data_IF_971798433554
#
_entry.id   IF_971798433554
#
_cell.length_a   1.000
_cell.length_b   1.000
_cell.length_c   1.000
_cell.angle_alpha   90.00
_cell.angle_beta   90.00
_cell.angle_gamma   90.00
#
_symmetry.space_group_name_H-M   'P 1'
#
loop_
_entity.id
_entity.type
_entity.pdbx_description
1 polymer ?
#
# COMPACT_ATOMS: atom_id res chain seq x y z
N UNK A 1 44.01 2.39 -40.42
CA UNK A 1 45.26 2.56 -41.07
C UNK A 1 45.16 4.11 -41.39
N UNK A 2 46.32 5.22 -40.95
CA UNK A 2 47.82 4.93 -41.12
C UNK A 2 47.78 6.52 -40.49
N UNK A 3 48.64 6.11 -39.07
CA UNK A 3 50.35 6.83 -38.70
C UNK A 3 50.30 8.12 -39.29
N UNK A 4 50.59 9.03 -37.40
CA UNK A 4 52.06 9.04 -36.90
C UNK A 4 53.06 9.95 -37.53
N UNK A 5 53.72 10.75 -36.65
CA UNK A 5 54.67 11.31 -36.85
C UNK A 5 54.75 12.70 -36.15
N UNK A 6 55.24 12.76 -34.56
CA UNK A 6 56.38 12.64 -34.09
C UNK A 6 57.84 13.41 -34.54
N UNK A 7 57.89 14.73 -33.69
CA UNK A 7 59.45 14.90 -33.38
C UNK A 7 59.25 16.93 -33.15
N UNK A 8 59.96 16.73 -31.40
CA UNK A 8 60.95 16.73 -30.73
C UNK A 8 61.84 18.28 -31.14
N UNK A 9 62.03 19.07 -29.84
CA UNK A 9 63.20 19.76 -29.60
C UNK A 9 63.38 19.87 -28.10
N UNK A 10 64.45 19.72 -27.62
CA UNK A 10 64.83 19.99 -26.10
C UNK A 10 65.88 20.27 -25.62
N UNK A 11 66.03 21.31 -24.74
CA UNK A 11 66.65 21.79 -23.51
C UNK A 11 67.21 23.17 -23.67
N UNK A 12 67.27 23.15 -21.87
CA UNK A 12 68.27 24.68 -21.57
C UNK A 12 68.10 25.48 -20.61
N UNK A 13 68.06 25.41 -19.37
CA UNK A 13 69.50 25.16 -18.77
C UNK A 13 69.28 25.59 -17.44
N UNK A 14 69.84 25.25 -16.07
CA UNK A 14 70.97 25.25 -14.86
C UNK A 14 70.30 26.11 -14.04
N UNK A 15 70.72 25.17 -12.40
CA UNK A 15 71.18 25.81 -11.16
C UNK A 15 70.46 26.13 -10.00
N UNK A 16 70.33 25.51 -8.86
CA UNK A 16 70.82 26.03 -7.81
C UNK A 16 70.69 24.95 -6.70
N UNK A 17 71.79 23.88 -6.20
CA UNK A 17 71.88 23.51 -4.93
C UNK A 17 72.41 24.13 -3.76
N UNK A 18 71.96 24.21 -2.53
CA UNK A 18 72.48 24.41 -1.29
C UNK A 18 72.24 23.52 -0.48
N UNK A 19 73.28 23.03 -0.27
CA UNK A 19 72.97 21.78 1.11
C UNK A 19 73.23 22.38 2.43
N UNK A 20 72.87 22.22 3.48
CA UNK A 20 73.28 22.85 4.93
C UNK A 20 72.52 21.26 5.97
N UNK A 21 73.81 20.39 6.83
CA UNK A 21 73.41 19.39 7.78
C UNK A 21 72.82 20.13 9.08
N UNK A 22 72.16 19.31 8.96
CA UNK A 22 72.46 18.55 10.45
C UNK A 22 71.72 19.28 12.16
N UNK A 23 70.51 18.02 12.02
CA UNK A 23 70.45 17.52 13.69
C UNK A 23 68.86 16.63 13.82
N UNK A 24 69.29 15.89 14.14
CA UNK A 24 68.46 14.46 14.86
C UNK A 24 67.60 14.94 15.98
N UNK A 25 66.42 15.09 15.58
CA UNK A 25 65.08 15.18 16.46
C UNK A 25 63.73 14.95 16.71
N UNK A 26 63.41 13.31 16.85
CA UNK A 26 62.60 12.08 16.93
C UNK A 26 61.29 12.79 17.39
N UNK A 27 60.37 13.56 16.97
CA UNK A 27 58.83 13.28 17.75
C UNK A 27 57.99 13.11 17.06
N UNK A 28 57.20 12.29 16.43
CA UNK A 28 55.76 11.94 17.13
C UNK A 28 55.08 12.01 15.62
N UNK A 29 54.91 12.00 14.76
CA UNK A 29 53.91 11.91 13.91
C UNK A 29 52.67 11.69 14.51
N UNK A 30 51.63 12.37 14.45
CA UNK A 30 50.24 12.25 14.74
C UNK A 30 49.38 12.65 13.23
N UNK A 31 49.44 11.53 12.93
CA UNK A 31 47.94 11.76 11.42
C UNK A 31 46.67 11.73 12.40
N UNK A 32 45.88 12.78 12.24
CA UNK A 32 44.97 12.81 13.01
C UNK A 32 43.80 12.07 11.10
N UNK A 33 43.53 10.68 11.81
CA UNK A 33 42.89 10.16 11.08
C UNK A 33 41.28 10.64 11.67
N UNK A 34 40.96 11.12 10.33
CA UNK A 34 39.48 11.72 10.81
C UNK A 34 38.80 10.95 9.84
N UNK A 35 38.02 9.61 11.34
CA UNK A 35 37.41 8.34 10.65
C UNK A 35 35.78 8.99 10.73
N UNK A 36 35.55 9.15 9.37
CA UNK A 36 34.68 9.58 8.68
C UNK A 36 33.71 8.04 9.00
N UNK A 37 32.71 7.85 10.31
CA UNK A 37 31.29 7.25 10.05
C UNK A 37 30.77 6.99 9.62
N UNK A 38 30.44 6.21 8.23
CA UNK A 38 29.93 6.73 7.52
C UNK A 38 28.29 5.87 8.30
N UNK A 39 27.30 6.44 8.51
CA UNK A 39 26.14 6.14 8.96
C UNK A 39 25.79 4.32 8.04
N UNK A 40 25.98 3.91 8.89
CA UNK A 40 25.41 2.68 8.30
C UNK A 40 24.09 2.52 8.07
N UNK A 41 23.62 2.85 6.74
CA UNK A 41 22.00 3.09 6.47
C UNK A 41 21.41 1.90 6.77
N UNK A 42 20.55 1.93 7.86
CA UNK A 42 20.08 0.54 8.13
C UNK A 42 18.99 0.51 7.03
N UNK A 43 18.88 -0.43 6.51
CA UNK A 43 18.05 -0.63 5.59
C UNK A 43 16.72 -0.86 5.93
N UNK A 44 16.02 -0.40 5.61
CA UNK A 44 14.34 -0.56 6.21
C UNK A 44 14.03 -2.45 5.78
N UNK A 45 13.98 -3.02 6.80
CA UNK A 45 13.62 -4.43 6.79
C UNK A 45 11.79 -4.57 6.56
N UNK A 46 11.63 -4.38 4.94
CA UNK A 46 10.05 -4.73 4.59
C UNK A 46 9.58 -6.24 4.56
N UNK A 47 8.45 -6.58 5.69
CA UNK A 47 7.88 -8.13 5.71
C UNK A 47 7.05 -7.92 4.76
N UNK A 48 6.38 -9.20 3.99
CA UNK A 48 5.65 -9.48 3.26
C UNK A 48 4.33 -10.23 3.67
N UNK A 49 3.64 -9.60 3.84
CA UNK A 49 1.99 -10.66 4.15
C UNK A 49 1.36 -11.20 3.10
N UNK A 50 0.71 -12.29 2.64
CA UNK A 50 -0.17 -12.43 2.08
C UNK A 50 -1.63 -13.18 2.59
N UNK A 51 -2.74 -12.94 2.45
CA UNK A 51 -3.80 -13.47 2.36
C UNK A 51 -5.19 -13.08 1.08
N UNK A 52 -5.87 -14.13 0.90
CA UNK A 52 -6.82 -14.25 -0.22
C UNK A 52 -6.08 -13.46 -1.50
N UNK A 53 -6.83 -12.56 -1.80
CA UNK A 53 -6.30 -11.46 -2.68
C UNK A 53 -5.61 -9.65 -2.48
N UNK A 54 -4.78 -10.02 -1.12
CA UNK A 54 -4.23 -9.08 -1.18
C UNK A 54 -2.99 -9.52 -0.28
N UNK A 55 -2.04 -9.06 -0.83
CA UNK A 55 -0.59 -8.75 -1.05
C UNK A 55 -0.39 -7.15 -0.02
N UNK A 56 0.49 -7.23 1.49
CA UNK A 56 0.94 -5.77 2.47
C UNK A 56 2.38 -5.86 2.36
N UNK A 57 2.90 -5.10 2.18
CA UNK A 57 4.35 -4.28 2.05
C UNK A 57 4.46 -3.57 3.61
N UNK A 58 4.98 -4.65 4.84
CA UNK A 58 4.83 -3.78 6.34
C UNK A 58 6.56 -3.52 6.32
N UNK A 59 6.61 -2.10 7.16
CA UNK A 59 7.88 -1.99 7.43
C UNK A 59 7.25 -1.34 8.91
N UNK A 60 8.07 -2.30 10.18
CA UNK A 60 7.89 -1.76 11.68
C UNK A 60 9.16 -1.57 12.14
N UNK A 61 9.10 -0.24 12.71
CA UNK A 61 10.15 0.23 13.73
C UNK A 61 10.80 -1.03 14.55
N UNK A 62 12.10 -1.41 14.30
CA UNK A 62 12.72 -1.76 15.51
C UNK A 62 12.69 -2.13 16.66
N UNK A 63 12.85 -0.67 17.15
CA UNK A 63 12.79 -0.17 18.66
C UNK A 63 11.06 -0.57 19.84
N UNK A 64 10.20 -0.14 18.85
CA UNK A 64 8.84 -0.33 19.31
C UNK A 64 7.81 -1.34 18.92
N UNK A 65 8.18 -1.10 17.26
CA UNK A 65 7.40 -2.03 16.77
C UNK A 65 6.32 -1.65 15.79
N UNK A 66 6.52 -0.30 16.26
CA UNK A 66 5.25 0.78 15.51
C UNK A 66 5.22 0.60 13.88
N UNK A 67 4.42 0.36 13.53
CA UNK A 67 4.05 0.42 11.77
C UNK A 67 4.64 2.30 11.42
N UNK A 68 5.50 1.97 10.22
CA UNK A 68 6.11 2.80 9.96
C UNK A 68 5.77 2.90 8.41
N UNK A 69 5.71 1.96 7.95
CA UNK A 69 5.33 1.74 6.53
C UNK A 69 4.26 0.81 6.04
N UNK A 70 3.14 0.93 5.14
CA UNK A 70 2.72 -0.21 4.72
C UNK A 70 2.38 0.70 3.16
N UNK A 71 2.13 -0.50 2.36
CA UNK A 71 1.77 -0.47 1.00
C UNK A 71 0.07 -2.14 1.26
N UNK A 72 -0.10 -1.96 0.38
CA UNK A 72 -1.62 -2.63 0.32
C UNK A 72 -1.37 -2.87 -1.32
N UNK A 73 -1.42 -4.42 -1.77
CA UNK A 73 -1.07 -4.39 -3.35
C UNK A 73 -2.78 -5.54 -3.64
N UNK A 74 -3.34 -5.04 -4.19
CA UNK A 74 -4.79 -5.70 -4.44
C UNK A 74 -3.94 -6.69 -5.92
N UNK A 75 -4.28 -7.87 -5.78
CA UNK A 75 -4.30 -9.37 -6.74
C UNK A 75 -5.61 -9.24 -7.74
N UNK A 76 -5.69 -9.05 -8.85
CA UNK A 76 -6.98 -9.65 -9.88
C UNK A 76 -7.57 -10.99 -9.75
N UNK A 77 -6.19 -11.91 -9.64
CA UNK A 77 -7.25 -13.29 -9.27
C UNK A 77 -5.85 -14.37 -8.34
N UNK A 78 -6.26 -15.56 -8.33
CA UNK A 78 -5.04 -16.08 -7.63
C UNK A 78 -3.26 -16.61 -8.52
N UNK A 79 -3.67 -16.11 -9.51
CA UNK A 79 -2.17 -16.05 -10.50
C UNK A 79 -1.59 -15.10 -10.84
N UNK A 80 -1.65 -13.84 -10.65
CA UNK A 80 -1.21 -12.85 -10.32
C UNK A 80 -0.09 -12.72 -9.00
N UNK A 81 -0.37 -13.37 -8.05
CA UNK A 81 0.21 -13.32 -7.01
C UNK A 81 1.82 -14.08 -6.52
N UNK A 82 2.23 -14.98 -7.54
CA UNK A 82 3.48 -15.31 -7.79
C UNK A 82 4.30 -14.59 -8.30
N UNK A 83 4.01 -13.60 -9.68
CA UNK A 83 4.61 -13.05 -10.19
C UNK A 83 5.09 -11.53 -9.64
N UNK A 84 3.81 -11.45 -8.73
CA UNK A 84 3.82 -9.89 -7.89
C UNK A 84 5.01 -9.97 -6.47
N UNK A 85 4.89 -11.24 -5.97
CA UNK A 85 5.63 -11.87 -4.98
C UNK A 85 7.31 -11.77 -5.39
N UNK A 86 7.33 -12.35 -6.57
CA UNK A 86 8.49 -11.84 -7.40
C UNK A 86 9.24 -10.73 -7.86
N UNK A 87 8.67 -9.81 -7.65
CA UNK A 87 8.65 -8.44 -8.39
C UNK A 87 9.07 -7.55 -7.01
N UNK A 88 8.31 -7.75 -6.39
CA UNK A 88 8.71 -7.35 -4.62
C UNK A 88 10.09 -7.88 -4.29
N UNK A 89 10.19 -9.18 -3.96
CA UNK A 89 11.59 -9.69 -3.85
C UNK A 89 12.11 -9.35 -2.64
N UNK A 90 11.47 -9.86 -1.28
CA UNK A 90 11.63 -9.69 0.16
C UNK A 90 10.55 -10.93 0.28
N UNK A 91 11.16 -11.38 1.82
CA UNK A 91 10.14 -12.04 2.69
C UNK A 91 9.18 -12.38 2.77
N UNK A 92 8.32 -13.53 2.50
CA UNK A 92 7.10 -13.68 2.19
C UNK A 92 6.29 -14.46 3.78
N UNK A 93 5.30 -13.91 4.42
CA UNK A 93 4.42 -14.74 5.28
C UNK A 93 3.02 -14.38 4.45
N UNK A 94 2.53 -16.11 5.20
CA UNK A 94 1.13 -16.40 5.01
C UNK A 94 0.19 -15.98 6.17
N UNK A 95 -0.78 -15.70 6.30
CA UNK A 95 -1.44 -15.10 7.66
C UNK A 95 -3.02 -15.82 7.52
N UNK A 96 -3.39 -15.73 8.44
CA UNK A 96 -5.08 -15.83 8.49
C UNK A 96 -5.81 -14.29 8.55
N UNK A 97 -7.04 -14.66 7.48
CA UNK A 97 -8.13 -13.48 7.56
C UNK A 97 -8.20 -12.23 8.48
N UNK A 98 -8.40 -12.93 10.03
CA UNK A 98 -8.22 -12.07 11.33
C UNK A 98 -7.04 -11.07 11.29
N UNK A 99 -6.07 -11.40 10.84
CA UNK A 99 -4.46 -10.61 11.21
C UNK A 99 -4.81 -9.49 9.97
N UNK A 100 -4.90 -10.56 8.30
CA UNK A 100 -4.67 -9.36 7.43
C UNK A 100 -5.28 -7.92 7.81
N UNK A 101 -7.20 -8.32 8.47
CA UNK A 101 -7.83 -7.57 8.39
C UNK A 101 -7.19 -6.23 9.16
N UNK A 102 -6.47 -6.76 10.85
CA UNK A 102 -6.31 -6.27 11.62
C UNK A 102 -5.02 -5.24 10.90
N UNK A 103 -4.03 -5.86 10.06
CA UNK A 103 -2.97 -5.15 8.92
C UNK A 103 -4.15 -4.06 8.11
N UNK A 104 -4.95 -4.33 7.12
CA UNK A 104 -5.19 -3.15 6.50
C UNK A 104 -5.54 -2.19 7.66
N UNK A 105 -6.36 -2.24 8.73
CA UNK A 105 -7.01 -1.26 9.31
C UNK A 105 -6.21 -0.50 10.18
N UNK A 106 -4.11 -0.90 10.43
CA UNK A 106 -3.77 -0.56 11.01
C UNK A 106 -2.67 0.25 10.05
N UNK A 107 -2.94 -0.13 8.62
CA UNK A 107 -2.23 0.44 7.19
C UNK A 107 -2.93 1.90 6.84
N UNK A 108 -4.27 2.09 6.86
CA UNK A 108 -5.09 3.03 6.97
C UNK A 108 -5.00 3.85 7.68
N UNK A 109 -4.97 3.69 9.65
CA UNK A 109 -4.26 4.78 10.28
C UNK A 109 -3.08 5.59 10.61
N UNK A 110 -2.16 4.84 9.84
CA UNK A 110 -1.03 5.42 9.60
C UNK A 110 -0.91 6.92 9.03
N UNK A 111 -0.30 7.61 9.55
CA UNK A 111 -0.39 9.40 9.66
C UNK A 111 0.49 9.74 8.41
N UNK A 112 1.70 9.16 8.25
CA UNK A 112 2.89 9.35 7.55
C UNK A 112 2.84 9.53 5.83
N UNK A 113 1.43 9.44 5.32
CA UNK A 113 1.67 9.28 3.88
C UNK A 113 1.42 10.89 3.50
N UNK A 114 1.60 11.92 4.61
CA UNK A 114 1.94 13.17 4.59
C UNK A 114 2.66 13.60 3.90
N UNK A 115 3.33 13.94 2.87
CA UNK A 115 4.41 15.57 1.83
C UNK A 115 4.91 14.80 0.95
N UNK A 116 3.59 14.32 -0.19
CA UNK A 116 4.34 14.74 -1.75
C UNK A 116 3.14 16.02 -1.97
N UNK A 117 2.91 16.88 -1.27
CA UNK A 117 2.50 18.01 -1.80
C UNK A 117 3.23 18.93 -2.30
N UNK A 118 3.60 19.04 -3.67
CA UNK A 118 3.88 19.72 -4.55
C UNK A 118 3.15 20.38 -5.76
N UNK A 119 2.64 21.33 -5.84
CA UNK A 119 1.75 22.49 -6.48
C UNK A 119 1.05 21.75 -7.52
N UNK A 120 0.62 21.30 -7.74
CA UNK A 120 -0.32 21.31 -8.99
C UNK A 120 -1.50 22.44 -9.21
N UNK A 121 -0.31 22.79 -10.78
CA UNK A 121 -2.00 23.82 -11.28
C UNK A 121 -3.56 23.90 -11.31
N UNK A 122 -3.96 24.79 -10.80
CA UNK A 122 -5.51 24.44 -11.05
C UNK A 122 -5.71 24.39 -12.67
N UNK A 123 -5.66 23.42 -13.12
CA UNK A 123 -6.31 22.94 -14.56
C UNK A 123 -5.86 21.52 -14.77
N UNK A 124 -6.40 20.43 -14.66
CA UNK A 124 -6.48 18.59 -15.37
C UNK A 124 -7.64 18.34 -15.40
N UNK A 125 -8.43 19.05 -15.97
CA UNK A 125 -9.91 18.40 -16.31
C UNK A 125 -9.88 16.77 -17.01
N UNK A 126 -8.96 16.46 -16.94
CA UNK A 126 -9.17 14.67 -17.58
C UNK A 126 -9.54 14.00 -16.43
N UNK A 127 -9.38 14.18 -15.23
CA UNK A 127 -9.75 13.21 -13.91
C UNK A 127 -11.31 13.43 -13.69
N UNK A 128 -11.71 14.50 -13.98
CA UNK A 128 -13.41 14.28 -13.98
C UNK A 128 -13.99 13.54 -14.88
N UNK A 129 -13.90 12.78 -16.38
CA UNK A 129 -14.58 12.70 -16.94
C UNK A 129 -14.23 10.98 -16.81
N UNK A 130 -13.34 10.69 -16.48
CA UNK A 130 -12.86 9.03 -15.92
C UNK A 130 -13.70 9.07 -14.59
N UNK A 131 -13.99 10.08 -13.90
CA UNK A 131 -14.66 10.26 -11.88
C UNK A 131 -16.25 9.67 -12.54
N UNK A 132 -16.10 10.23 -13.86
CA UNK A 132 -18.15 10.03 -14.12
C UNK A 132 -17.99 8.41 -14.63
N UNK A 133 -17.77 8.15 -15.68
CA UNK A 133 -17.58 6.90 -15.86
C UNK A 133 -17.46 5.53 -15.05
N UNK A 134 -16.57 5.83 -13.88
CA UNK A 134 -15.85 5.10 -12.77
C UNK A 134 -16.79 4.94 -11.57
N UNK A 135 -17.93 6.66 -11.74
CA UNK A 135 -18.62 6.73 -10.74
C UNK A 135 -18.06 7.15 -9.25
N UNK A 136 -16.67 7.49 -9.45
CA UNK A 136 -15.85 8.39 -8.06
C UNK A 136 -16.32 9.51 -7.75
N UNK A 137 -16.62 9.19 -6.45
CA UNK A 137 -16.81 10.76 -5.57
C UNK A 137 -15.99 11.49 -5.59
N UNK A 138 -16.78 12.71 -6.09
CA UNK A 138 -15.77 14.03 -6.00
C UNK A 138 -14.96 14.71 -4.50
N UNK A 139 -13.70 14.69 -4.69
CA UNK A 139 -12.29 14.56 -4.07
C UNK A 139 -12.29 13.45 -3.32
N UNK A 140 -12.59 11.96 -3.89
CA UNK A 140 -12.18 10.91 -3.24
C UNK A 140 -11.10 10.32 -5.17
N UNK A 141 -10.69 9.37 -4.52
CA UNK A 141 -9.68 8.49 -5.64
C UNK A 141 -10.15 7.12 -5.91
N UNK A 142 -10.48 6.48 -4.56
CA UNK A 142 -10.88 5.01 -3.73
C UNK A 142 -12.08 4.89 -3.96
N UNK A 143 -13.02 5.71 -3.78
CA UNK A 143 -14.82 5.68 -3.35
C UNK A 143 -15.43 5.74 -5.06
N UNK A 144 -15.66 4.52 -5.66
CA UNK A 144 -16.26 4.43 -6.52
C UNK A 144 -16.29 2.92 -7.27
N UNK A 145 -16.42 2.78 -8.50
CA UNK A 145 -16.73 1.27 -9.30
C UNK A 145 -14.96 1.40 -9.86
N UNK A 146 -14.20 0.66 -8.65
CA UNK A 146 -12.50 1.00 -8.97
C UNK A 146 -11.69 2.33 -8.17
N UNK A 147 -10.80 2.28 -8.61
CA UNK A 147 -10.38 3.71 -8.49
C UNK A 147 -9.67 4.47 -9.48
N UNK A 148 -9.25 6.19 -9.25
CA UNK A 148 -8.17 6.46 -10.07
C UNK A 148 -6.91 7.00 -9.64
N UNK A 149 -6.49 6.25 -7.90
CA UNK A 149 -5.35 6.10 -7.67
C UNK A 149 -3.95 5.85 -8.31
N UNK A 150 -3.23 7.04 -8.85
CA UNK A 150 -1.99 5.89 -9.51
C UNK A 150 -1.26 5.07 -8.60
N UNK A 151 -1.31 5.27 -7.55
CA UNK A 151 -0.56 4.58 -6.85
C UNK A 151 -1.54 4.56 -5.46
N UNK A 152 -1.01 3.24 -4.04
CA UNK A 152 -1.61 3.30 -3.35
C UNK A 152 -1.51 4.48 -2.26
N UNK A 153 -0.75 5.25 -2.34
CA UNK A 153 -0.73 6.46 -1.59
C UNK A 153 -1.33 7.43 -2.47
N UNK A 154 -1.63 7.47 -3.57
CA UNK A 154 -2.76 8.62 -3.95
C UNK A 154 -3.56 8.61 -3.61
N UNK A 155 -4.22 9.56 -2.44
CA UNK A 155 -5.51 9.76 -2.22
C UNK A 155 -5.81 11.30 -2.41
N UNK A 156 -7.13 11.43 -2.80
CA UNK A 156 -7.97 12.58 -3.04
C UNK A 156 -8.31 13.71 -1.95
N UNK A 157 -8.37 14.63 -1.41
CA UNK A 157 -8.90 15.68 -0.75
C UNK A 157 -9.81 15.26 0.40
N UNK A 158 -10.62 14.70 0.58
CA UNK A 158 -11.32 13.85 1.71
C UNK A 158 -10.58 12.62 2.26
N UNK A 159 -9.25 12.85 2.59
CA UNK A 159 -8.14 11.97 2.78
C UNK A 159 -8.71 11.00 4.00
N UNK A 160 -9.84 11.22 5.13
CA UNK A 160 -9.90 10.47 5.88
C UNK A 160 -11.30 9.40 5.24
N UNK A 161 -11.63 9.79 4.37
CA UNK A 161 -13.21 9.32 3.54
C UNK A 161 -12.28 8.50 2.67
N UNK A 162 -11.53 9.01 2.14
CA UNK A 162 -10.60 7.84 0.70
C UNK A 162 -10.17 6.68 1.39
N UNK A 163 -9.31 7.13 2.27
CA UNK A 163 -8.99 5.83 3.19
C UNK A 163 -9.53 4.87 3.73
N UNK A 164 -10.86 5.11 3.87
CA UNK A 164 -12.00 4.22 4.39
C UNK A 164 -12.34 3.16 2.67
N UNK A 165 -12.02 3.90 1.72
CA UNK A 165 -12.80 3.44 0.63
C UNK A 165 -11.56 2.39 0.12
N UNK A 166 -10.06 3.08 0.37
CA UNK A 166 -9.05 2.13 -0.19
C UNK A 166 -8.81 0.75 0.86
N UNK A 167 -9.31 1.22 2.24
CA UNK A 167 -9.06 0.17 3.05
C UNK A 167 -10.20 -1.22 2.47
N UNK A 168 -11.39 -0.75 2.45
CA UNK A 168 -12.41 -1.47 1.77
C UNK A 168 -12.03 -2.31 0.28
N UNK A 169 -11.20 -1.53 -0.66
CA UNK A 169 -11.10 -1.93 -1.98
C UNK A 169 -9.58 -3.26 -1.82
N UNK A 170 -8.95 -2.91 -1.05
CA UNK A 170 -8.36 -3.88 -0.42
C UNK A 170 -8.42 -5.34 0.34
N UNK A 171 -10.09 -5.36 0.63
CA UNK A 171 -10.55 -6.39 1.11
C UNK A 171 -10.11 -7.94 0.77
N UNK A 172 -9.26 -8.22 1.79
CA UNK A 172 -8.71 -10.00 1.05
C UNK A 172 -9.80 -11.06 0.38
N UNK A 173 -11.05 -11.18 0.89
CA UNK A 173 -12.08 -11.65 -0.25
C UNK A 173 -13.06 -10.74 -0.99
N UNK A 174 -12.83 -11.27 -2.05
CA UNK A 174 -14.17 -10.25 -2.76
C UNK A 174 -14.23 -11.02 -3.84
N UNK A 175 -15.56 -10.75 -4.77
CA UNK A 175 -15.82 -11.22 -6.35
C UNK A 175 -16.01 -9.65 -6.79
N UNK A 176 -15.56 -9.47 -8.12
CA UNK A 176 -15.90 -8.53 -8.54
C UNK A 176 -17.17 -8.76 -10.08
N UNK A 177 -17.69 -6.91 -10.25
CA UNK A 177 -18.59 -7.39 -10.72
C UNK A 177 -18.95 -8.54 -12.46
N UNK A 178 -19.72 -9.48 -11.98
CA UNK A 178 -20.10 -10.13 -12.96
C UNK A 178 -18.95 -11.62 -13.22
N UNK A 179 -18.05 -11.34 -12.01
CA UNK A 179 -17.68 -12.54 -11.74
C UNK A 179 -17.71 -14.02 -11.36
N UNK A 180 -17.01 -14.88 -11.09
CA UNK A 180 -17.58 -16.19 -10.08
C UNK A 180 -16.18 -16.41 -9.32
N UNK A 181 -16.83 -16.32 -7.86
CA UNK A 181 -15.29 -17.14 -7.22
C UNK A 181 -15.99 -17.20 -5.82
N UNK A 182 -15.19 -17.97 -5.03
CA UNK A 182 -15.98 -19.08 -3.42
C UNK A 182 -17.39 -19.38 -3.91
N UNK A 183 -17.49 -20.16 -5.28
CA UNK A 183 -19.15 -20.76 -5.34
C UNK A 183 -19.95 -19.87 -5.65
N UNK A 184 -19.56 -18.89 -5.75
CA UNK A 184 -20.86 -17.60 -6.06
C UNK A 184 -20.38 -16.77 -7.66
N UNK A 185 -21.62 -17.14 -8.59
CA UNK A 185 -21.29 -15.46 -9.48
C UNK A 185 -21.74 -14.81 -8.87
N UNK A 186 -21.01 -13.14 -8.76
CA UNK A 186 -21.61 -12.16 -8.86
C UNK A 186 -22.31 -11.46 -9.67
N UNK A 187 -24.07 -11.20 -9.86
CA UNK A 187 -24.52 -10.75 -10.82
C UNK A 187 -24.96 -9.40 -10.45
N UNK A 188 -24.36 -8.97 -10.08
CA UNK A 188 -24.48 -7.12 -9.41
C UNK A 188 -23.47 -6.46 -10.40
N UNK A 189 -23.59 -5.10 -10.56
CA UNK A 189 -22.74 -4.51 -11.01
C UNK A 189 -21.46 -3.84 -10.50
N UNK A 190 -21.33 -3.87 -8.91
CA UNK A 190 -20.69 -3.64 -7.98
C UNK A 190 -19.85 -5.02 -7.41
N UNK A 191 -18.67 -4.88 -6.62
CA UNK A 191 -18.05 -5.84 -5.80
C UNK A 191 -18.70 -6.54 -4.85
N UNK A 192 -18.85 -7.67 -4.65
CA UNK A 192 -19.21 -8.79 -3.14
C UNK A 192 -17.94 -8.71 -1.96
N UNK A 193 -17.76 -7.97 -1.33
CA UNK A 193 -16.48 -8.01 -0.36
C UNK A 193 -17.15 -9.43 0.93
N UNK A 194 -15.82 -9.22 1.35
CA UNK A 194 -16.64 -10.05 2.68
C UNK A 194 -17.20 -9.27 3.83
N UNK A 195 -18.03 -10.02 4.67
CA UNK A 195 -18.59 -9.00 5.65
C UNK A 195 -18.06 -8.13 6.62
N UNK A 196 -16.82 -9.03 7.26
CA UNK A 196 -15.74 -7.87 7.63
C UNK A 196 -15.33 -6.57 7.53
N UNK A 197 -14.95 -7.28 6.11
CA UNK A 197 -14.45 -5.75 5.32
C UNK A 197 -16.04 -4.69 5.35
N UNK A 198 -16.86 -5.29 4.87
CA UNK A 198 -18.16 -4.19 4.84
C UNK A 198 -18.18 -3.57 6.26
N UNK A 199 -18.45 -4.51 7.62
CA UNK A 199 -18.17 -4.21 8.99
C UNK A 199 -17.31 -2.83 9.24
N UNK A 200 -15.63 -3.28 9.12
CA UNK A 200 -14.85 -2.16 9.19
C UNK A 200 -14.84 -0.86 8.44
N UNK A 201 -15.19 -0.96 7.32
CA UNK A 201 -15.95 -0.18 5.95
C UNK A 201 -17.09 0.93 6.78
N UNK A 202 -18.04 0.31 7.53
CA UNK A 202 -19.25 1.39 8.12
C UNK A 202 -18.94 1.64 9.40
N UNK A 203 -17.83 1.16 10.20
CA UNK A 203 -17.18 1.70 11.02
C UNK A 203 -16.38 2.68 11.04
N UNK A 204 -15.23 2.84 9.78
CA UNK A 204 -14.61 3.63 9.37
C UNK A 204 -15.16 5.21 9.01
N UNK A 205 -16.49 5.04 8.10
CA UNK A 205 -17.24 6.17 7.46
C UNK A 205 -17.96 6.96 8.62
N UNK A 206 -18.25 6.01 9.80
CA UNK A 206 -18.93 6.51 11.13
C UNK A 206 -18.06 7.56 12.06
N UNK A 207 -16.47 7.02 11.85
CA UNK A 207 -15.40 8.00 12.42
C UNK A 207 -15.02 8.65 11.65
N UNK A 208 -15.14 9.04 10.45
CA UNK A 208 -14.36 9.88 9.73
C UNK A 208 -15.58 11.49 9.52
N UNK A 209 -17.09 11.33 10.11
CA UNK A 209 -18.07 12.22 10.89
C UNK A 209 -17.62 13.31 9.53
N UNK A 210 -18.61 13.18 8.62
CA UNK A 210 -18.33 14.09 7.34
C UNK A 210 -19.13 13.89 6.29
N UNK A 211 -19.87 14.88 5.53
CA UNK A 211 -21.20 14.84 4.89
C UNK A 211 -20.56 13.79 3.98
N UNK A 212 -19.61 14.05 3.04
CA UNK A 212 -18.89 12.82 2.22
C UNK A 212 -19.38 11.81 2.94
N UNK A 213 -18.79 11.02 4.17
CA UNK A 213 -18.76 9.90 4.76
C UNK A 213 -20.16 9.65 4.72
N UNK A 214 -20.98 10.44 5.06
CA UNK A 214 -22.97 9.76 5.19
C UNK A 214 -23.28 9.65 3.88
N UNK A 215 -22.74 10.42 3.08
CA UNK A 215 -23.56 10.45 1.35
C UNK A 215 -22.51 8.67 1.20
N UNK A 216 -21.45 8.48 0.91
CA UNK A 216 -20.80 7.10 0.57
C UNK A 216 -21.90 5.88 1.53
N UNK A 217 -21.73 6.23 2.61
CA UNK A 217 -22.54 5.39 3.59
C UNK A 217 -23.82 4.89 3.78
N UNK A 218 -24.58 6.23 3.27
CA UNK A 218 -26.24 5.94 3.06
C UNK A 218 -26.22 5.16 1.53
N UNK A 219 -25.56 5.42 0.42
CA UNK A 219 -25.55 4.70 -0.72
C UNK A 219 -25.13 3.06 -0.98
N UNK A 220 -24.01 3.08 -0.20
CA UNK A 220 -23.46 1.45 0.21
C UNK A 220 -24.42 0.95 1.11
N UNK A 221 -24.92 1.32 2.00
CA UNK A 221 -25.93 0.44 3.52
C UNK A 221 -27.03 0.33 2.79
N UNK A 222 -27.29 1.65 2.73
CA UNK A 222 -28.99 2.01 2.49
C UNK A 222 -29.47 2.02 1.23
N UNK A 223 -28.65 2.15 0.07
CA UNK A 223 -29.61 1.93 -1.50
C UNK A 223 -28.73 1.19 -2.14
N UNK A 224 -27.77 0.81 -1.94
CA UNK A 224 -27.58 -0.37 -2.63
C UNK A 224 -27.55 -1.80 -2.11
N UNK A 225 -27.06 -2.08 -0.55
CA UNK A 225 -28.11 -3.02 -0.01
C UNK A 225 -27.03 -4.18 -0.27
N UNK A 226 -25.38 -4.06 -0.58
CA UNK A 226 -24.33 -4.84 -1.48
C UNK A 226 -24.15 -5.92 -0.42
N UNK A 227 -25.05 -7.19 -0.61
CA UNK A 227 -24.82 -8.55 0.15
C UNK A 227 -23.05 -8.62 0.29
N UNK A 228 -22.65 -9.32 1.35
CA UNK A 228 -21.44 -9.89 1.35
C UNK A 228 -21.27 -11.27 1.66
N UNK A 229 -19.98 -11.69 1.81
CA UNK A 229 -19.20 -13.19 1.67
C UNK A 229 -18.92 -13.33 3.23
N UNK A 230 -18.60 -14.91 3.80
CA UNK A 230 -18.28 -15.60 4.72
C UNK A 230 -18.31 -16.70 5.19
N UNK A 231 -17.34 -17.26 5.92
CA UNK A 231 -17.26 -18.85 5.77
C UNK A 231 -18.45 -19.45 6.21
N UNK A 232 -18.91 -20.25 5.69
CA UNK A 232 -19.67 -21.43 6.05
C UNK A 232 -19.20 -21.86 7.26
N UNK A 233 -20.48 -22.61 8.52
CA UNK A 233 -19.80 -22.88 10.04
C UNK A 233 -19.17 -23.94 9.32
N UNK A 234 -18.06 -24.07 9.99
CA UNK A 234 -16.57 -25.14 10.07
C UNK A 234 -15.87 -25.23 9.24
N UNK A 235 -15.85 -24.26 8.35
CA UNK A 235 -15.04 -23.68 7.10
C UNK A 235 -13.64 -22.14 8.35
N UNK A 236 -12.51 -23.32 8.10
CA UNK A 236 -11.75 -22.13 8.50
C UNK A 236 -10.60 -22.18 7.41
N UNK A 237 -10.32 -21.28 6.42
CA UNK A 237 -9.10 -20.61 5.48
C UNK A 237 -8.08 -20.32 6.15
N UNK A 238 -7.22 -20.67 6.72
CA UNK A 238 -6.09 -20.04 7.46
C UNK A 238 -5.11 -21.16 6.93
N UNK A 239 -3.39 -21.07 6.23
CA UNK A 239 -2.75 -21.60 6.04
C UNK A 239 -2.33 -22.41 7.18
N UNK A 240 -1.38 -23.51 6.89
CA UNK A 240 -0.52 -24.46 7.99
C UNK A 240 0.26 -23.49 8.61
N UNK A 241 0.45 -23.42 9.90
CA UNK A 241 2.01 -22.55 10.19
C UNK A 241 3.13 -24.08 9.83
N UNK A 242 4.21 -23.92 9.17
CA UNK A 242 5.34 -24.65 8.80
C UNK A 242 4.61 -25.68 7.54
N UNK A 243 3.45 -25.50 6.52
CA UNK A 243 3.37 -26.18 5.52
C UNK A 243 4.43 -25.70 4.47
N UNK A 244 4.97 -26.96 3.48
CA UNK A 244 5.41 -25.94 2.02
C UNK A 244 4.36 -25.41 1.44
N UNK A 245 3.43 -25.11 2.14
CA UNK A 245 2.31 -24.60 1.06
C UNK A 245 3.16 -23.51 0.44
N UNK A 246 1.98 -23.06 -0.89
CA UNK A 246 2.22 -22.46 -1.95
C UNK A 246 2.16 -20.85 -1.06
N UNK A 247 3.27 -19.72 -1.49
CA UNK A 247 3.11 -18.29 -1.00
C UNK A 247 1.89 -17.58 -0.84
N UNK A 248 0.77 -18.10 -1.97
CA UNK A 248 -0.11 -18.05 -2.34
C UNK A 248 -1.14 -18.88 -2.31
N UNK A 249 -0.79 -19.22 -1.51
CA UNK A 249 -2.29 -20.73 -0.81
C UNK A 249 -2.99 -20.33 -0.65
N UNK A 250 -4.15 -18.99 -0.10
CA UNK A 250 -5.34 -18.73 -0.08
C UNK A 250 -6.28 -17.66 -1.82
N UNK A 251 -5.02 -17.16 -2.08
CA UNK A 251 -5.21 -16.88 -3.24
C UNK A 251 -5.53 -17.71 -4.68
N UNK A 252 -4.84 -18.75 -4.41
CA UNK A 252 -5.11 -20.22 -5.18
C UNK A 252 -6.58 -20.53 -4.86
N UNK A 253 -7.06 -20.29 -3.78
CA UNK A 253 -8.20 -21.27 -3.05
C UNK A 253 -9.94 -20.37 -3.91
N UNK A 254 -9.51 -19.86 -4.61
CA UNK A 254 -11.07 -18.75 -5.03
C UNK A 254 -11.85 -19.56 -5.67
N UNK A 255 -11.62 -20.58 -6.50
CA UNK A 255 -12.11 -21.45 -7.60
C UNK A 255 -12.58 -22.32 -6.80
N UNK A 256 -11.72 -22.99 -5.25
CA UNK A 256 -11.83 -24.54 -4.82
C UNK A 256 -12.86 -23.84 -3.80
N UNK A 257 -13.05 -23.52 -3.07
CA UNK A 257 -13.83 -23.03 -2.05
C UNK A 257 -15.39 -22.23 -2.32
N UNK A 258 -15.82 -22.51 -1.05
CA UNK A 258 -17.39 -22.44 -0.97
C UNK A 258 -17.81 -21.62 0.25
N UNK A 259 -18.13 -19.53 -0.13
CA UNK A 259 -18.21 -18.98 1.09
C UNK A 259 -20.73 -18.96 1.31
N UNK A 260 -20.61 -18.23 2.18
CA UNK A 260 -22.11 -18.09 2.04
C UNK A 260 -21.98 -16.66 1.75
N UNK A 261 -23.29 -16.65 0.99
CA UNK A 261 -23.53 -14.84 0.26
C UNK A 261 -24.67 -14.34 1.34
N UNK A 262 -24.28 -13.34 2.36
CA UNK A 262 -25.55 -12.92 3.40
C UNK A 262 -25.97 -11.28 3.03
N UNK A 263 -27.19 -10.99 3.14
CA UNK A 263 -27.72 -10.32 2.97
C UNK A 263 -26.89 -8.47 3.91
N UNK A 264 -26.90 -7.22 3.16
CA UNK A 264 -26.77 -6.38 4.19
C UNK A 264 -27.46 -6.29 4.89
N UNK A 265 -27.19 -6.10 6.25
CA UNK A 265 -27.68 -6.16 7.54
C UNK A 265 -27.43 -4.97 8.19
N UNK A 266 -26.64 -4.23 7.49
CA UNK A 266 -26.24 -3.02 8.34
C UNK A 266 -26.85 -1.51 7.90
N UNK A 267 -27.55 -1.01 8.83
CA UNK A 267 -28.45 0.15 8.05
C UNK A 267 -27.46 1.73 8.95
N UNK A 268 -26.83 2.51 7.31
CA UNK A 268 -26.04 3.79 8.04
C UNK A 268 -27.11 4.59 8.10
N UNK A 269 -26.53 5.55 9.68
CA UNK A 269 -27.12 6.95 10.10
C UNK A 269 -26.67 7.97 9.72
N UNK A 270 -27.64 8.65 9.03
CA UNK A 270 -26.74 9.67 8.50
C UNK A 270 -26.73 10.75 9.69
N UNK A 271 -25.89 11.60 10.09
CA UNK A 271 -25.71 12.63 11.59
C UNK A 271 -25.88 14.12 10.65
N UNK A 272 -25.64 14.40 9.72
CA UNK A 272 -25.23 15.74 9.10
C UNK A 272 -27.08 16.45 9.18
N UNK A 273 -28.34 15.29 8.74
CA UNK A 273 -29.39 15.43 8.74
C UNK A 273 -30.11 15.29 10.34
N UNK A 274 -29.33 14.93 11.26
CA UNK A 274 -30.11 14.96 12.44
C UNK A 274 -29.41 16.43 13.37
N UNK A 275 -28.91 17.29 12.79
CA UNK A 275 -27.89 18.20 13.39
C UNK A 275 -28.89 19.56 12.72
N UNK A 276 -29.48 19.83 11.60
CA UNK A 276 -30.15 20.28 11.27
C UNK A 276 -31.71 20.14 11.57
N UNK A 277 -32.27 19.34 11.92
CA UNK A 277 -33.87 18.90 12.76
C UNK A 277 -33.34 19.96 14.38
N UNK A 278 -32.52 20.09 14.74
CA UNK A 278 -32.35 20.01 16.29
C UNK A 278 -31.59 22.03 16.59
N UNK A 279 -31.70 23.00 15.27
CA UNK A 279 -31.45 24.23 14.92
C UNK A 279 -32.74 24.84 15.05
#
# INVERSE_FOLDING_TARGET
MERMTIRLFASVIIFLVIASLGADGALGRMHHRSSTRTAKKTSRKIVVYTYGLTVAEIYRSPHDRTLQYCKLTELKDGSECESTLQAINRPVRNICHKKMMALINECMELKNEESISEEGNLGDDTGFFEGIWNAIYPGTKWCGAGHLARNYFDLGSEVLVDKCCRAHDHCPIKVRPWQFGYGERNYSPYTKSHCDCDIDFFKCLTAANSSTADTIGDLFFNAMRVSCLREKPGLNICPNAGSTESKCHTASLIDKLELGSYAAEIKYLNRTCTRRSRS
#
